data_IF_944682889106
#
_entry.id   IF_944682889106
#
_cell.length_a   1.000
_cell.length_b   1.000
_cell.length_c   1.000
_cell.angle_alpha   90.00
_cell.angle_beta   90.00
_cell.angle_gamma   90.00
#
_symmetry.space_group_name_H-M   'P 1'
#
loop_
_entity.id
_entity.type
_entity.pdbx_description
1 polymer ?
#
# COMPACT_ATOMS: atom_id res chain seq x y z
N UNK A 1 -0.21 22.48 5.63
CA UNK A 1 1.74 22.71 5.43
C UNK A 1 2.41 22.23 5.45
N UNK A 2 3.88 20.80 5.11
CA UNK A 2 4.43 20.83 5.27
C UNK A 2 5.94 21.67 5.70
N UNK A 3 5.88 21.24 6.73
CA UNK A 3 7.13 22.52 7.60
C UNK A 3 8.04 21.56 7.52
N UNK A 4 8.63 21.28 6.27
CA UNK A 4 10.38 20.45 6.27
C UNK A 4 10.76 21.32 6.80
N UNK A 5 11.88 21.08 8.27
CA UNK A 5 12.70 21.73 8.69
C UNK A 5 13.53 20.88 8.86
N UNK A 6 14.72 20.88 7.84
CA UNK A 6 15.90 20.32 7.44
C UNK A 6 16.88 20.98 8.47
N UNK A 7 16.99 20.47 9.79
CA UNK A 7 17.94 21.45 10.82
C UNK A 7 18.78 20.10 10.90
N UNK A 8 20.23 20.66 10.43
CA UNK A 8 21.66 19.66 10.42
C UNK A 8 21.76 18.57 10.73
N UNK A 9 22.20 17.81 9.95
CA UNK A 9 23.21 16.37 10.12
C UNK A 9 22.45 15.57 10.30
N UNK A 10 21.03 14.82 10.23
CA UNK A 10 20.17 14.03 10.41
C UNK A 10 19.97 12.96 8.82
N UNK A 11 20.98 11.85 9.25
CA UNK A 11 21.15 11.29 7.97
C UNK A 11 19.96 10.64 7.14
N UNK A 12 19.68 10.33 6.00
CA UNK A 12 18.48 9.77 5.28
C UNK A 12 18.68 8.24 6.09
N UNK A 13 19.75 7.69 6.43
CA UNK A 13 19.68 6.17 7.15
C UNK A 13 19.69 6.16 8.69
N UNK A 14 19.60 6.77 9.08
CA UNK A 14 19.32 6.68 10.30
C UNK A 14 17.89 6.84 11.02
N UNK A 15 17.77 5.21 11.71
CA UNK A 15 16.70 4.85 12.13
C UNK A 15 15.59 5.60 12.95
N UNK A 16 14.36 5.40 12.50
CA UNK A 16 13.55 6.24 13.41
C UNK A 16 12.23 5.60 13.57
N UNK A 17 11.39 5.51 14.65
CA UNK A 17 10.14 5.31 15.13
C UNK A 17 9.44 5.95 14.04
N UNK A 18 8.05 5.42 13.42
CA UNK A 18 7.09 6.43 12.76
C UNK A 18 5.61 6.22 13.40
N UNK A 19 5.38 7.66 14.67
CA UNK A 19 3.92 7.73 15.06
C UNK A 19 2.97 7.99 14.09
N UNK A 20 2.01 7.23 13.29
CA UNK A 20 0.75 7.49 12.51
C UNK A 20 -0.58 7.43 13.47
N UNK A 21 -1.55 8.57 13.55
CA UNK A 21 -2.61 9.03 14.38
C UNK A 21 -3.76 9.19 13.48
N UNK A 22 -4.88 8.54 13.74
CA UNK A 22 -6.03 9.44 12.76
C UNK A 22 -6.83 9.58 14.10
N UNK A 23 -7.98 10.50 14.79
CA UNK A 23 -8.89 10.66 15.77
C UNK A 23 -9.68 11.81 14.99
N UNK A 24 -10.75 12.04 15.70
CA UNK A 24 -11.84 13.27 15.79
C UNK A 24 -11.08 14.37 16.49
N UNK A 25 -10.97 15.36 15.71
CA UNK A 25 -10.45 16.45 15.57
C UNK A 25 -10.75 17.42 16.99
N UNK A 26 -9.56 18.10 17.42
CA UNK A 26 -9.85 18.91 18.41
C UNK A 26 -8.74 19.73 18.97
N UNK A 27 -8.76 20.59 19.89
CA UNK A 27 -7.66 21.68 20.35
C UNK A 27 -7.00 20.45 21.38
N UNK A 28 -5.68 20.77 20.98
CA UNK A 28 -4.61 20.64 21.83
C UNK A 28 -4.01 19.13 21.56
N UNK A 29 -4.12 18.26 20.32
CA UNK A 29 -3.76 16.77 19.81
C UNK A 29 -2.34 16.74 19.68
N UNK A 30 -1.95 17.77 18.75
CA UNK A 30 -0.41 17.88 18.62
C UNK A 30 0.41 18.50 19.36
N UNK A 31 -0.36 19.58 20.86
CA UNK A 31 0.33 19.45 21.66
C UNK A 31 0.88 18.19 22.56
N UNK A 32 -0.12 17.76 22.52
CA UNK A 32 -0.44 16.51 23.46
C UNK A 32 0.69 14.79 22.85
N UNK A 33 0.64 15.15 21.59
CA UNK A 33 1.92 13.92 21.07
C UNK A 33 3.28 14.33 20.98
N UNK A 34 3.48 15.89 20.74
CA UNK A 34 4.58 16.36 20.84
C UNK A 34 5.19 16.74 22.72
N UNK A 35 4.39 16.79 23.08
CA UNK A 35 4.75 16.75 24.33
C UNK A 35 5.42 15.63 25.44
N UNK A 36 4.37 13.98 24.64
CA UNK A 36 4.87 12.82 24.99
C UNK A 36 5.95 12.71 24.07
N UNK A 37 6.52 12.82 23.23
CA UNK A 37 7.63 12.29 22.63
C UNK A 37 8.90 13.10 23.42
N UNK A 38 8.18 14.94 23.57
CA UNK A 38 9.52 15.69 24.51
C UNK A 38 9.63 14.92 25.98
N UNK A 39 8.90 14.53 26.66
CA UNK A 39 8.81 13.82 27.80
C UNK A 39 9.40 12.66 27.95
N UNK A 40 9.07 12.06 26.82
CA UNK A 40 10.35 10.75 26.65
C UNK A 40 11.61 10.92 26.27
N UNK A 41 12.20 11.83 26.12
CA UNK A 41 13.43 12.28 25.31
C UNK A 41 13.62 12.50 23.89
N UNK A 42 12.67 12.26 23.35
CA UNK A 42 12.74 12.09 21.50
C UNK A 42 12.62 13.24 21.10
N UNK A 43 13.38 13.13 19.23
CA UNK A 43 13.68 13.82 19.05
C UNK A 43 13.04 13.75 17.81
N UNK A 44 12.06 14.34 17.75
CA UNK A 44 11.17 14.65 16.13
C UNK A 44 11.25 15.33 14.99
N UNK A 45 11.84 14.10 13.87
CA UNK A 45 13.22 14.48 12.62
C UNK A 45 11.88 15.18 12.04
N UNK A 46 10.38 14.61 11.80
CA UNK A 46 9.39 14.87 10.55
C UNK A 46 8.20 14.74 11.32
N UNK A 47 7.30 15.99 10.76
CA UNK A 47 6.04 15.78 11.53
C UNK A 47 4.88 16.42 10.51
N UNK A 48 3.77 16.04 9.62
CA UNK A 48 2.89 16.27 9.01
C UNK A 48 1.68 16.07 9.89
N UNK A 49 0.60 17.04 9.44
CA UNK A 49 -0.48 16.99 9.89
C UNK A 49 -1.77 16.91 8.82
N UNK A 50 -2.90 16.71 9.04
CA UNK A 50 -3.98 17.47 8.28
C UNK A 50 -5.48 17.02 9.19
N UNK A 51 -5.92 18.02 8.96
CA UNK A 51 -7.37 17.91 9.45
C UNK A 51 -8.34 17.95 7.90
N UNK A 52 -9.59 16.65 7.56
CA UNK A 52 -10.27 16.73 6.85
C UNK A 52 -11.75 17.82 7.51
N UNK A 53 -11.71 18.84 7.02
CA UNK A 53 -12.92 19.48 7.74
C UNK A 53 -14.41 18.76 7.50
N UNK A 54 -14.23 18.07 6.64
CA UNK A 54 -15.83 17.75 6.40
C UNK A 54 -15.79 15.85 6.88
N UNK A 55 -15.34 15.44 7.67
CA UNK A 55 -15.12 14.41 8.69
C UNK A 55 -15.22 15.56 10.11
N UNK A 56 -14.45 16.33 10.20
CA UNK A 56 -13.74 16.73 11.56
C UNK A 56 -12.68 15.39 11.86
N UNK A 57 -12.13 15.12 11.26
CA UNK A 57 -11.15 14.11 11.50
C UNK A 57 -9.70 14.55 11.19
N UNK A 58 -8.21 14.68 12.25
CA UNK A 58 -7.34 14.85 12.23
C UNK A 58 -6.77 13.32 12.72
N UNK A 59 -5.77 13.68 11.35
CA UNK A 59 -4.37 12.79 11.23
C UNK A 59 -3.07 13.32 11.16
N UNK A 60 -2.59 12.35 11.25
CA UNK A 60 -0.96 13.23 11.83
C UNK A 60 0.32 11.82 11.57
N UNK A 61 1.28 12.07 10.88
CA UNK A 61 2.76 10.94 11.21
C UNK A 61 3.70 11.94 11.37
N UNK A 62 4.57 11.21 12.33
CA UNK A 62 5.60 11.89 12.74
C UNK A 62 6.65 11.06 12.65
N UNK A 63 7.97 11.11 12.51
CA UNK A 63 9.46 10.27 12.61
C UNK A 63 9.68 11.23 13.70
N UNK A 64 10.00 9.92 14.72
CA UNK A 64 11.19 10.25 15.80
C UNK A 64 12.24 9.48 15.89
N UNK A 65 13.61 10.07 16.14
CA UNK A 65 15.07 9.47 15.89
C UNK A 65 15.08 8.17 17.38
N UNK A 66 15.05 7.00 16.47
CA UNK A 66 15.00 6.08 17.97
C UNK A 66 16.34 6.32 18.64
N UNK A 67 17.27 6.46 17.93
CA UNK A 67 18.50 6.81 19.20
C UNK A 67 18.35 7.67 20.28
N UNK A 68 17.35 8.52 20.03
CA UNK A 68 16.77 9.83 20.88
C UNK A 68 16.44 9.12 22.30
N UNK A 69 15.63 7.99 22.13
CA UNK A 69 14.94 7.25 23.06
C UNK A 69 15.47 6.44 23.57
N UNK A 70 15.38 6.13 25.08
CA UNK A 70 16.00 5.33 25.99
C UNK A 70 15.55 4.02 26.09
N UNK A 71 14.33 3.42 25.04
CA UNK A 71 13.70 2.74 24.85
C UNK A 71 13.59 2.16 23.16
N UNK A 72 12.53 1.02 23.28
CA UNK A 72 12.40 0.36 21.82
C UNK A 72 11.17 0.78 21.73
N UNK A 73 10.68 0.57 20.22
CA UNK A 73 9.55 0.57 19.78
C UNK A 73 8.46 0.09 20.07
N UNK A 74 8.44 -1.34 20.99
CA UNK A 74 7.67 -2.10 21.85
C UNK A 74 7.43 -1.05 22.93
N UNK A 75 8.18 -0.40 23.67
CA UNK A 75 7.93 0.05 24.79
C UNK A 75 7.60 1.41 24.45
N UNK A 76 8.14 2.31 23.52
CA UNK A 76 7.34 3.18 23.14
C UNK A 76 5.90 3.02 22.80
N UNK A 77 4.78 2.42 22.65
CA UNK A 77 4.06 1.57 21.82
C UNK A 77 3.12 1.44 22.97
N UNK A 78 3.51 0.88 24.25
CA UNK A 78 3.22 0.65 25.36
C UNK A 78 2.90 1.89 26.06
N UNK A 79 3.91 2.84 25.97
CA UNK A 79 3.63 4.43 26.66
C UNK A 79 2.65 5.02 26.02
N UNK A 80 2.52 4.98 24.65
CA UNK A 80 1.64 5.68 23.62
C UNK A 80 0.03 5.64 23.69
N UNK A 81 0.19 4.37 24.24
CA UNK A 81 -1.15 4.08 24.31
C UNK A 81 -1.96 4.60 25.37
N UNK A 82 -1.60 5.03 26.23
CA UNK A 82 -2.18 6.06 27.54
C UNK A 82 -2.55 7.69 26.52
N UNK A 83 -1.27 7.90 25.81
CA UNK A 83 -1.78 9.11 24.65
C UNK A 83 -3.10 8.81 24.07
N UNK A 84 -2.87 7.70 23.44
CA UNK A 84 -4.16 7.57 22.37
C UNK A 84 -5.52 7.29 22.94
N UNK A 85 -5.23 7.12 24.67
CA UNK A 85 -6.69 6.34 25.27
C UNK A 85 -7.38 7.72 25.63
N UNK A 86 -6.28 8.73 25.89
CA UNK A 86 -6.96 9.95 26.81
C UNK A 86 -7.35 10.65 24.79
N UNK A 87 -6.63 10.55 23.96
CA UNK A 87 -7.29 11.31 22.34
C UNK A 87 -8.83 10.64 22.44
N UNK A 88 -9.05 9.45 22.74
CA UNK A 88 -10.45 8.96 22.60
C UNK A 88 -10.48 7.61 22.19
N UNK A 89 -11.93 6.85 22.39
CA UNK A 89 -11.93 5.29 21.56
C UNK A 89 -11.44 5.47 19.95
N UNK A 90 -12.39 6.30 19.89
CA UNK A 90 -12.04 6.30 18.11
C UNK A 90 -10.37 6.84 17.53
N UNK A 91 -9.70 6.87 18.26
CA UNK A 91 -8.01 7.05 18.05
C UNK A 91 -7.56 5.80 17.43
N UNK A 92 -7.35 5.77 16.48
CA UNK A 92 -6.66 4.86 15.53
C UNK A 92 -5.27 4.97 15.16
N UNK A 93 -3.90 4.35 15.83
CA UNK A 93 -2.82 4.48 15.31
C UNK A 93 -2.07 3.14 15.41
N UNK A 94 -0.67 3.36 15.38
CA UNK A 94 0.15 2.59 14.98
C UNK A 94 1.39 3.30 15.03
N UNK A 95 2.65 2.60 15.59
CA UNK A 95 3.90 2.54 15.55
C UNK A 95 4.96 1.88 14.83
N UNK A 96 5.65 2.06 13.81
CA UNK A 96 6.46 1.50 13.64
C UNK A 96 8.11 1.62 13.78
N UNK A 97 8.40 0.69 13.49
CA UNK A 97 10.32 0.97 13.55
C UNK A 97 10.60 0.88 11.76
N UNK A 98 11.42 1.98 10.96
CA UNK A 98 12.09 2.05 9.87
C UNK A 98 13.21 1.09 9.53
N UNK A 99 13.77 0.58 10.82
CA UNK A 99 15.08 -0.53 10.69
C UNK A 99 14.31 -1.93 10.54
N UNK A 100 12.96 -2.04 10.35
CA UNK A 100 12.30 -3.42 9.97
C UNK A 100 12.09 -3.35 8.71
N UNK A 101 13.00 -4.36 7.85
CA UNK A 101 12.71 -4.66 7.00
C UNK A 101 11.18 -5.20 6.37
N UNK A 102 10.28 -4.42 5.46
CA UNK A 102 9.12 -5.04 5.32
C UNK A 102 8.95 -5.93 4.29
N UNK A 103 8.12 -6.87 5.00
CA UNK A 103 7.82 -8.52 3.49
C UNK A 103 6.78 -8.14 2.88
N UNK A 104 7.11 -8.19 1.47
CA UNK A 104 5.91 -8.41 0.93
C UNK A 104 5.79 -10.20 -0.12
N UNK A 105 4.29 -10.13 0.03
CA UNK A 105 4.35 -11.35 -1.13
C UNK A 105 3.51 -10.51 -2.43
N UNK A 106 3.61 -11.16 -3.52
CA UNK A 106 2.74 -10.61 -4.74
C UNK A 106 2.50 -11.86 -5.47
N UNK A 107 1.02 -11.49 -5.61
CA UNK A 107 -0.18 -12.39 -5.89
C UNK A 107 -0.20 -11.81 -7.87
N UNK A 108 -0.01 -12.61 -8.61
CA UNK A 108 -0.20 -12.69 -10.21
C UNK A 108 -0.86 -13.12 -11.24
N UNK A 109 -1.20 -13.25 -12.29
CA UNK A 109 -1.57 -13.65 -13.04
C UNK A 109 -0.77 -14.06 -14.14
N UNK A 110 -1.28 -14.00 -15.58
CA UNK A 110 -0.08 -14.36 -16.79
C UNK A 110 0.72 -12.71 -17.26
N UNK A 111 -0.05 -11.55 -16.59
CA UNK A 111 0.79 -10.06 -16.72
C UNK A 111 1.30 -9.96 -16.11
N UNK A 112 2.72 -9.76 -16.56
CA UNK A 112 4.13 -9.76 -16.05
C UNK A 112 4.52 -8.22 -15.87
N UNK A 113 4.10 -7.41 -16.53
CA UNK A 113 4.63 -5.74 -16.25
C UNK A 113 4.90 -5.17 -15.44
N UNK A 114 3.57 -5.11 -14.00
CA UNK A 114 3.88 -4.73 -12.56
C UNK A 114 4.98 -5.44 -11.96
N UNK A 115 4.97 -6.90 -12.00
CA UNK A 115 5.75 -7.60 -11.35
C UNK A 115 7.12 -7.21 -12.07
N UNK A 116 8.11 -7.69 -13.10
CA UNK A 116 9.27 -7.47 -13.96
C UNK A 116 9.75 -6.15 -13.11
N UNK A 117 8.72 -4.65 -13.33
CA UNK A 117 9.01 -3.21 -12.78
C UNK A 117 9.23 -3.50 -10.97
N UNK A 118 8.73 -3.72 -10.15
CA UNK A 118 8.41 -4.41 -8.82
C UNK A 118 9.94 -5.13 -8.49
N UNK A 119 10.35 -5.85 -8.86
CA UNK A 119 11.29 -6.43 -9.09
C UNK A 119 12.93 -5.90 -9.63
N UNK A 120 12.78 -5.03 -10.38
CA UNK A 120 13.75 -4.34 -10.79
C UNK A 120 14.02 -3.23 -9.92
N UNK A 121 12.86 -2.44 -9.60
CA UNK A 121 13.17 -0.98 -8.58
C UNK A 121 13.71 -2.06 -7.15
N UNK A 122 13.14 -3.47 -6.43
CA UNK A 122 13.90 -4.09 -5.41
C UNK A 122 15.06 -4.42 -5.42
N UNK A 123 15.75 -4.94 -6.79
CA UNK A 123 17.02 -5.24 -6.87
C UNK A 123 18.18 -3.51 -7.06
N UNK A 124 17.50 -2.57 -7.79
CA UNK A 124 18.36 -0.93 -7.74
C UNK A 124 17.99 -0.68 -6.32
N UNK A 125 17.69 -0.67 -5.15
CA UNK A 125 17.48 -0.12 -4.44
C UNK A 125 16.80 0.66 -4.14
N UNK A 126 15.53 0.93 -5.25
CA UNK A 126 14.90 2.18 -5.38
C UNK A 126 13.18 1.67 -4.16
N UNK A 127 13.43 0.52 -4.16
CA UNK A 127 12.02 -0.16 -3.54
C UNK A 127 12.47 -0.73 -1.76
N UNK A 128 12.57 -0.37 -0.99
CA UNK A 128 13.41 -0.89 0.32
C UNK A 128 11.92 -2.52 0.53
N UNK A 129 11.66 -3.36 0.48
CA UNK A 129 10.88 -4.06 0.58
C UNK A 129 11.72 -6.04 0.41
N UNK A 130 11.39 -6.87 1.82
CA UNK A 130 11.75 -7.88 0.94
C UNK A 130 10.54 -8.43 0.28
N UNK A 131 11.00 -9.36 -0.57
CA UNK A 131 9.46 -9.75 -1.58
C UNK A 131 10.12 -11.58 -1.25
N UNK A 132 9.00 -11.75 -0.19
CA UNK A 132 9.05 -13.20 0.45
C UNK A 132 8.93 -14.46 -0.26
N UNK A 133 7.62 -14.08 -1.02
CA UNK A 133 7.23 -14.80 -2.36
C UNK A 133 6.26 -14.18 -3.54
N UNK A 134 6.26 -14.84 -4.97
CA UNK A 134 5.61 -14.55 -5.59
C UNK A 134 4.45 -15.69 -5.78
N UNK A 135 3.18 -15.66 -5.43
CA UNK A 135 2.06 -16.60 -6.09
C UNK A 135 1.63 -16.69 -7.34
N UNK A 136 1.64 -17.48 -8.44
CA UNK A 136 0.69 -17.17 -9.34
C UNK A 136 -0.63 -18.32 -9.96
N UNK A 137 -1.56 -17.98 -10.28
CA UNK A 137 -2.16 -18.85 -11.03
C UNK A 137 -1.77 -19.38 -12.46
N UNK A 138 -0.34 -18.91 -12.73
CA UNK A 138 -0.22 -19.30 -14.35
C UNK A 138 1.14 -19.67 -13.57
N UNK A 139 1.98 -20.42 -14.73
CA UNK A 139 3.30 -20.56 -14.24
C UNK A 139 4.69 -19.64 -15.18
N UNK A 140 3.87 -18.75 -15.98
CA UNK A 140 4.72 -17.89 -17.26
C UNK A 140 5.41 -17.02 -16.74
N UNK A 141 5.38 -16.92 -15.26
CA UNK A 141 5.78 -15.89 -14.28
C UNK A 141 7.17 -16.73 -13.15
N UNK A 142 6.99 -17.67 -13.42
CA UNK A 142 7.73 -18.71 -12.52
C UNK A 142 9.32 -18.85 -12.88
N UNK A 143 9.78 -18.77 -14.08
CA UNK A 143 11.17 -18.52 -14.66
C UNK A 143 12.00 -16.69 -14.05
N UNK A 144 11.29 -15.74 -14.00
CA UNK A 144 11.74 -14.17 -13.89
C UNK A 144 11.70 -14.65 -12.62
N UNK A 145 10.64 -14.94 -11.57
CA UNK A 145 11.19 -14.86 -10.21
C UNK A 145 11.67 -15.87 -9.22
N UNK A 146 11.80 -16.77 -10.04
CA UNK A 146 12.80 -17.65 -9.28
C UNK A 146 14.62 -17.19 -9.59
N UNK A 147 14.96 -16.92 -10.81
CA UNK A 147 16.38 -15.90 -11.30
C UNK A 147 16.16 -14.42 -10.52
N UNK A 148 15.59 -14.01 -9.60
CA UNK A 148 16.09 -13.34 -8.70
C UNK A 148 15.81 -13.60 -7.28
N UNK A 149 15.96 -15.11 -7.42
CA UNK A 149 16.28 -15.60 -5.83
C UNK A 149 14.43 -15.73 -5.25
N UNK A 150 13.37 -15.73 -5.42
CA UNK A 150 12.10 -15.57 -4.75
C UNK A 150 11.39 -16.66 -5.41
N UNK A 151 10.89 -17.59 -3.88
CA UNK A 151 10.55 -18.69 -4.08
C UNK A 151 8.87 -18.56 -5.44
N UNK A 152 8.56 -19.21 -6.12
CA UNK A 152 7.63 -19.25 -6.76
C UNK A 152 6.35 -19.90 -6.73
N UNK A 153 5.11 -20.20 -6.04
CA UNK A 153 4.10 -20.82 -5.72
C UNK A 153 3.47 -20.68 -6.75
N UNK A 154 2.78 -22.06 -7.71
CA UNK A 154 1.49 -22.29 -8.07
C UNK A 154 0.45 -21.99 -7.62
N UNK A 155 -0.86 -21.99 -7.42
CA UNK A 155 -2.00 -22.22 -7.11
C UNK A 155 -3.20 -22.04 -7.68
N UNK A 156 -3.35 -23.32 -8.98
CA UNK A 156 -4.56 -23.21 -9.57
C UNK A 156 -6.05 -23.31 -9.27
N UNK A 157 -6.45 -22.24 -9.83
CA UNK A 157 -8.13 -21.82 -9.78
C UNK A 157 -9.01 -22.56 -10.95
N UNK A 158 -9.52 -23.77 -10.65
CA UNK A 158 -10.67 -24.50 -11.60
C UNK A 158 -11.71 -23.63 -11.82
N UNK A 159 -11.75 -23.65 -13.50
CA UNK A 159 -13.26 -22.71 -13.82
C UNK A 159 -14.50 -23.91 -14.16
N UNK A 160 -15.43 -22.88 -13.46
CA UNK A 160 -16.30 -23.88 -13.57
C UNK A 160 -16.36 -24.99 -11.83
N UNK A 161 -15.86 -24.92 -10.88
CA UNK A 161 -15.75 -25.57 -9.84
C UNK A 161 -15.47 -24.84 -8.28
N UNK A 162 -16.41 -24.44 -8.11
CA UNK A 162 -16.89 -23.43 -6.53
C UNK A 162 -16.27 -23.90 -5.44
N UNK A 163 -16.11 -25.57 -5.58
CA UNK A 163 -15.23 -26.08 -4.20
C UNK A 163 -13.55 -26.02 -4.50
N UNK A 164 -13.74 -26.39 -5.58
CA UNK A 164 -11.78 -26.41 -5.50
C UNK A 164 -11.69 -24.82 -5.79
N UNK A 165 -12.45 -23.53 -6.58
CA UNK A 165 -11.92 -22.81 -6.07
C UNK A 165 -12.24 -22.16 -4.68
N UNK A 166 -12.93 -22.43 -3.85
CA UNK A 166 -12.34 -22.33 -2.40
C UNK A 166 -11.37 -22.92 -2.18
N UNK A 167 -11.45 -23.93 -2.20
CA UNK A 167 -9.82 -24.97 -1.69
C UNK A 167 -9.15 -24.17 -1.87
N UNK A 168 -8.72 -23.72 -3.60
CA UNK A 168 -7.72 -22.95 -3.79
C UNK A 168 -7.19 -21.92 -2.89
N UNK A 169 -8.32 -21.19 -2.64
CA UNK A 169 -8.35 -19.89 -1.71
C UNK A 169 -7.73 -19.99 -0.54
N UNK A 170 -8.43 -21.09 0.08
CA UNK A 170 -7.57 -21.64 1.58
C UNK A 170 -6.19 -21.97 1.45
N UNK A 171 -5.44 -22.54 0.35
CA UNK A 171 -4.02 -22.39 -0.22
C UNK A 171 -3.41 -21.52 -0.38
N UNK A 172 -4.15 -20.67 -1.12
CA UNK A 172 -3.72 -18.63 -0.94
C UNK A 172 -3.25 -18.51 0.08
N UNK A 173 -4.06 -18.57 1.19
CA UNK A 173 -4.44 -17.97 2.50
C UNK A 173 -2.89 -18.36 3.07
N UNK A 174 -3.07 -20.04 3.72
CA UNK A 174 -2.22 -20.74 3.95
C UNK A 174 -0.46 -20.54 3.44
N UNK A 175 -0.46 -19.88 2.38
CA UNK A 175 0.39 -19.45 1.36
C UNK A 175 1.27 -17.80 2.36
N UNK A 176 0.04 -16.80 1.67
CA UNK A 176 0.54 -15.74 2.19
C UNK A 176 0.82 -15.26 3.59
N UNK A 177 -0.20 -16.01 4.24
CA UNK A 177 -0.47 -15.91 6.15
C UNK A 177 0.97 -16.32 6.64
N UNK A 178 1.73 -17.81 5.84
CA UNK A 178 3.05 -18.14 6.43
C UNK A 178 4.16 -17.17 6.35
N UNK A 179 4.20 -16.52 5.27
CA UNK A 179 4.65 -15.21 5.01
C UNK A 179 4.86 -14.11 6.03
N UNK A 180 3.57 -13.88 6.75
CA UNK A 180 3.62 -13.09 7.58
C UNK A 180 3.52 -11.51 6.97
N UNK A 181 3.27 -11.10 5.49
CA UNK A 181 3.38 -10.39 5.23
C UNK A 181 2.93 -8.64 5.38
N UNK A 182 4.13 -7.51 5.49
CA UNK A 182 2.86 -6.35 6.00
C UNK A 182 2.60 -5.95 4.68
N UNK A 183 2.75 -5.98 3.48
CA UNK A 183 1.96 -6.02 1.85
C UNK A 183 1.39 -7.57 1.08
N UNK A 184 0.69 -7.41 0.83
CA UNK A 184 -0.09 -8.23 0.08
C UNK A 184 -0.54 -8.09 -1.41
N UNK A 185 0.99 -7.80 -2.27
CA UNK A 185 0.39 -6.94 -3.44
C UNK A 185 -0.59 -7.70 -4.62
N UNK A 186 -1.63 -7.37 -5.05
CA UNK A 186 -2.18 -7.91 -6.43
C UNK A 186 -1.78 -6.87 -7.67
N UNK A 187 -0.55 -7.69 -7.86
CA UNK A 187 0.02 -7.23 -9.65
C UNK A 187 -0.76 -7.98 -10.50
N UNK A 188 -2.27 -7.86 -11.12
CA UNK A 188 -2.65 -7.88 -12.01
C UNK A 188 -3.20 -9.25 -11.76
N UNK A 189 -3.17 -9.53 -10.27
CA UNK A 189 -3.91 -11.16 -10.26
C UNK A 189 -5.56 -10.76 -10.24
N UNK A 190 -5.96 -11.79 -11.56
CA UNK A 190 -6.82 -11.86 -12.26
C UNK A 190 -7.93 -12.86 -10.99
N UNK A 191 -7.95 -12.71 -10.39
CA UNK A 191 -8.88 -13.36 -9.43
C UNK A 191 -9.88 -12.80 -8.09
N UNK A 192 -10.94 -12.37 -8.14
CA UNK A 192 -11.74 -12.14 -7.00
C UNK A 192 -11.43 -12.88 -6.20
N UNK A 193 -10.86 -11.84 -5.22
CA UNK A 193 -11.05 -12.05 -3.34
C UNK A 193 -12.20 -12.35 -2.95
N UNK A 194 -12.47 -13.50 -2.25
CA UNK A 194 -13.87 -13.81 -1.64
C UNK A 194 -13.74 -12.71 -0.36
N UNK A 195 -14.88 -12.89 0.64
CA UNK A 195 -14.89 -11.51 1.55
C UNK A 195 -14.03 -11.93 2.67
N UNK A 196 -14.03 -13.18 3.25
CA UNK A 196 -12.94 -13.79 4.40
C UNK A 196 -11.68 -13.60 3.86
N UNK A 197 -11.14 -13.43 2.88
CA UNK A 197 -9.81 -12.68 2.73
C UNK A 197 -9.24 -11.77 2.29
N UNK A 198 -10.79 -10.69 1.62
CA UNK A 198 -10.44 -8.99 2.24
C UNK A 198 -10.61 -9.26 3.11
N UNK A 199 -11.51 -9.25 4.21
CA UNK A 199 -11.20 -9.13 5.87
C UNK A 199 -10.02 -9.43 6.65
N UNK A 200 -9.38 -10.50 5.96
CA UNK A 200 -8.44 -10.88 7.04
C UNK A 200 -6.95 -9.80 6.46
N UNK A 201 -7.27 -9.33 5.31
CA UNK A 201 -6.12 -8.83 4.56
C UNK A 201 -5.75 -7.42 4.69
N UNK A 202 -7.40 -6.79 5.37
CA UNK A 202 -8.03 -5.48 5.55
C UNK A 202 -6.50 -4.77 5.76
N UNK A 203 -6.34 -3.83 4.89
CA UNK A 203 -5.25 -2.47 4.87
C UNK A 203 -3.56 -3.29 4.76
N UNK A 204 -3.65 -4.10 4.22
CA UNK A 204 -2.57 -4.73 3.77
C UNK A 204 -2.42 -5.03 2.49
N UNK A 205 -3.46 -5.45 1.75
CA UNK A 205 -3.60 -6.15 0.55
C UNK A 205 -4.46 -4.38 -0.14
N UNK A 206 -2.76 -4.58 -0.97
CA UNK A 206 -2.98 -3.87 -2.31
C UNK A 206 -3.14 -4.17 -3.89
N UNK A 207 -4.33 -3.66 -4.55
CA UNK A 207 -4.59 -3.79 -5.74
C UNK A 207 -4.18 -2.49 -6.61
N UNK A 208 -3.37 -2.96 -8.31
CA UNK A 208 -3.42 -2.13 -8.95
C UNK A 208 -4.71 -2.69 -10.09
N UNK A 209 -5.48 -1.56 -10.18
CA UNK A 209 -6.44 -1.33 -11.10
C UNK A 209 -6.47 -0.51 -12.62
N UNK A 210 -6.42 -1.29 -13.87
CA UNK A 210 -5.99 -1.13 -14.86
C UNK A 210 -7.22 0.09 -15.71
N UNK A 211 -7.77 1.21 -14.69
CA UNK A 211 -8.43 2.26 -15.35
C UNK A 211 -8.16 3.31 -13.84
N UNK A 212 -8.66 4.17 -14.10
CA UNK A 212 -8.97 5.21 -13.59
C UNK A 212 -10.44 5.70 -12.78
N UNK A 213 -10.33 4.59 -11.49
CA UNK A 213 -11.38 5.16 -10.56
C UNK A 213 -12.08 6.35 -10.50
N UNK A 214 -13.61 6.31 -10.55
CA UNK A 214 -14.86 5.17 -10.63
C UNK A 214 -15.26 4.75 -11.98
N UNK A 215 -14.02 5.18 -13.44
CA UNK A 215 -14.00 5.10 -14.74
C UNK A 215 -14.05 3.32 -15.31
N UNK A 216 -14.82 3.25 -15.87
CA UNK A 216 -14.65 1.83 -17.00
C UNK A 216 -14.32 1.16 -15.88
N UNK A 217 -15.47 0.55 -15.28
CA UNK A 217 -15.51 -0.89 -14.13
C UNK A 217 -15.73 -2.02 -14.52
N UNK A 218 -14.76 -3.45 -14.44
CA UNK A 218 -15.30 -4.26 -15.38
C UNK A 218 -13.74 -4.67 -16.40
N UNK A 219 -14.14 -5.67 -17.33
CA UNK A 219 -13.53 -6.18 -17.81
C UNK A 219 -12.99 -5.29 -19.22
N UNK A 220 -11.47 -5.41 -19.85
CA UNK A 220 -11.34 -4.66 -21.24
C UNK A 220 -11.19 -3.13 -20.91
N UNK A 221 -11.01 -1.98 -19.97
CA UNK A 221 -11.38 -0.87 -20.04
C UNK A 221 -10.52 -0.37 -20.92
N UNK A 222 -9.21 -0.69 -21.42
CA UNK A 222 -8.78 -0.20 -22.65
C UNK A 222 -9.34 -0.27 -23.96
N UNK A 223 -10.09 -0.89 -24.18
CA UNK A 223 -10.93 -1.16 -25.47
C UNK A 223 -12.04 -0.71 -25.04
N UNK A 224 -12.79 -0.35 -23.82
CA UNK A 224 -14.14 0.41 -23.76
C UNK A 224 -13.76 2.15 -23.78
N UNK A 225 -12.70 2.19 -23.38
CA UNK A 225 -11.81 4.06 -23.38
C UNK A 225 -11.57 3.92 -25.18
N UNK A 226 -11.11 3.29 -25.77
CA UNK A 226 -10.81 3.37 -27.41
C UNK A 226 -11.90 3.62 -27.84
N UNK A 227 -12.86 2.90 -27.75
CA UNK A 227 -14.55 3.17 -28.51
C UNK A 227 -14.91 3.93 -27.64
N UNK A 228 -14.80 4.70 -26.49
CA UNK A 228 -15.36 6.19 -26.08
C UNK A 228 -14.64 7.11 -26.81
N UNK A 229 -13.92 7.13 -27.06
CA UNK A 229 -12.89 7.82 -27.59
C UNK A 229 -12.41 9.09 -26.87
N UNK A 230 -11.97 8.38 -25.40
CA UNK A 230 -11.52 9.35 -24.35
C UNK A 230 -9.98 9.49 -24.99
N UNK A 231 -9.92 10.27 -24.12
CA UNK A 231 -8.08 11.48 -24.06
C UNK A 231 -7.19 11.33 -23.24
N UNK A 232 -7.84 10.66 -21.94
CA UNK A 232 -6.93 10.04 -20.53
C UNK A 232 -6.93 8.80 -20.43
N UNK A 233 -6.01 7.71 -20.19
CA UNK A 233 -6.68 6.22 -19.66
C UNK A 233 -5.14 6.59 -18.43
N UNK A 234 -5.68 6.00 -17.46
CA UNK A 234 -5.05 5.71 -15.65
C UNK A 234 -5.53 4.56 -15.34
N UNK A 235 -4.50 4.16 -14.16
CA UNK A 235 -4.80 3.38 -13.69
C UNK A 235 -5.01 3.87 -12.16
N UNK A 236 -5.26 3.11 -10.89
CA UNK A 236 -5.85 3.00 -9.65
C UNK A 236 -4.42 1.93 -8.90
N UNK A 237 -4.38 2.39 -7.79
CA UNK A 237 -3.56 1.40 -6.55
C UNK A 237 -4.90 1.77 -5.71
N UNK A 238 -4.92 0.71 -4.96
CA UNK A 238 -5.85 0.74 -3.76
C UNK A 238 -6.32 -0.38 -3.06
N UNK A 239 -6.33 0.01 -1.82
CA UNK A 239 -6.98 -1.09 -0.97
C UNK A 239 -7.91 -2.12 -1.04
N UNK A 240 -7.43 -3.60 -1.00
CA UNK A 240 -8.56 -4.20 -1.41
C UNK A 240 -9.65 -4.49 -0.51
N UNK A 241 -11.02 -4.41 -0.38
CA UNK A 241 -12.20 -4.25 0.29
C UNK A 241 -13.33 -5.49 -0.56
N UNK A 242 -14.23 -6.22 0.41
CA UNK A 242 -15.08 -7.29 -0.05
C UNK A 242 -15.71 -6.24 -0.72
N UNK A 243 -15.99 -4.89 -1.42
CA UNK A 243 -16.50 -4.52 -2.77
C UNK A 243 -15.34 -5.05 -3.93
N UNK A 244 -15.84 -5.25 -4.99
CA UNK A 244 -14.86 -5.47 -5.95
C UNK A 244 -14.19 -3.91 -6.30
N UNK A 245 -12.72 -3.41 -6.50
CA UNK A 245 -12.65 -2.32 -7.13
C UNK A 245 -13.13 -1.07 -6.18
N UNK A 246 -13.60 -1.11 -5.22
CA UNK A 246 -13.83 0.02 -4.49
C UNK A 246 -13.62 0.37 -3.45
N UNK A 247 -12.13 0.19 -3.00
CA UNK A 247 -11.43 0.38 -1.69
C UNK A 247 -10.80 1.53 -1.84
N UNK A 248 -10.11 2.10 -0.57
CA UNK A 248 -9.70 3.58 -0.48
C UNK A 248 -8.44 3.47 -1.80
N UNK A 249 -8.35 4.46 -2.09
CA UNK A 249 -7.23 4.84 -3.33
C UNK A 249 -6.34 5.37 -2.71
N UNK A 250 -5.40 4.93 -2.97
CA UNK A 250 -3.85 5.32 -2.37
C UNK A 250 -3.04 6.33 -3.22
N UNK A 251 -3.22 5.66 -4.94
CA UNK A 251 -2.65 6.57 -5.76
C UNK A 251 -3.58 6.25 -7.03
N UNK A 252 -3.18 7.03 -7.97
CA UNK A 252 -4.14 7.29 -8.93
C UNK A 252 -2.97 8.53 -9.93
N UNK A 253 -2.84 7.90 -11.57
CA UNK A 253 -2.20 8.77 -12.46
C UNK A 253 -3.17 8.15 -13.91
N UNK A 254 -3.05 9.44 -14.94
CA UNK A 254 -3.15 9.13 -16.18
C UNK A 254 -2.42 9.26 -17.34
N UNK A 255 -2.59 8.86 -18.34
CA UNK A 255 -1.39 9.31 -19.21
C UNK A 255 -2.38 9.64 -20.68
N UNK A 256 -2.10 10.62 -21.89
CA UNK A 256 -2.70 11.22 -22.42
C UNK A 256 -2.90 10.06 -23.85
N UNK A 257 -3.76 9.89 -24.36
CA UNK A 257 -3.85 9.31 -25.53
C UNK A 257 -4.82 9.78 -26.54
N UNK A 258 -4.53 9.43 -27.97
CA UNK A 258 -5.20 10.70 -29.32
C UNK A 258 -5.89 9.80 -29.96
N UNK A 259 -6.46 9.99 -31.09
CA UNK A 259 -7.07 9.56 -32.01
C UNK A 259 -6.40 8.55 -33.04
N UNK A 260 -4.83 8.90 -32.92
CA UNK A 260 -4.27 7.76 -33.86
C UNK A 260 -3.57 6.68 -33.09
N UNK A 261 -4.05 6.49 -31.69
CA UNK A 261 -3.72 5.61 -31.13
C UNK A 261 -4.38 4.31 -30.88
N UNK A 262 -4.28 3.34 -31.57
CA UNK A 262 -5.25 1.99 -31.45
C UNK A 262 -4.97 1.35 -30.43
N UNK A 263 -5.78 0.25 -30.13
CA UNK A 263 -6.19 -0.38 -29.08
C UNK A 263 -4.51 -0.97 -28.71
N UNK A 264 -4.09 -1.33 -29.43
CA UNK A 264 -2.88 -2.05 -29.05
C UNK A 264 -1.81 -1.24 -28.17
N UNK A 265 -1.43 0.60 -28.65
CA UNK A 265 -1.28 1.73 -28.10
C UNK A 265 -1.60 1.87 -26.71
N UNK A 266 -3.36 1.66 -26.39
CA UNK A 266 -3.76 2.01 -25.46
C UNK A 266 -3.47 1.52 -24.11
N UNK A 267 -3.13 0.08 -24.83
CA UNK A 267 -2.76 -1.12 -23.85
C UNK A 267 -1.52 -0.84 -23.07
N UNK A 268 -0.50 -0.75 -24.35
CA UNK A 268 0.73 -0.40 -23.88
C UNK A 268 1.22 0.86 -22.91
N UNK A 269 0.38 1.71 -23.24
CA UNK A 269 0.31 3.12 -22.72
C UNK A 269 0.04 2.93 -21.27
N UNK A 270 -1.28 1.98 -21.29
CA UNK A 270 -1.84 1.36 -20.06
C UNK A 270 -0.96 0.76 -19.04
N UNK A 271 -0.38 -0.30 -19.40
CA UNK A 271 0.56 -0.91 -19.02
C UNK A 271 2.12 -0.02 -17.90
N UNK A 272 2.26 1.02 -18.99
CA UNK A 272 3.12 1.65 -18.50
C UNK A 272 3.18 2.87 -17.01
N UNK A 273 1.87 2.80 -17.20
CA UNK A 273 1.44 3.82 -16.11
C UNK A 273 0.84 3.18 -14.81
N UNK A 274 0.22 1.62 -14.92
CA UNK A 274 -0.34 0.44 -13.89
C UNK A 274 1.86 0.48 -13.10
N UNK A 275 2.45 0.12 -13.87
CA UNK A 275 3.95 -0.09 -12.97
C UNK A 275 4.21 0.94 -12.37
N UNK A 276 3.98 2.59 -12.51
CA UNK A 276 4.17 3.18 -12.04
C UNK A 276 3.33 3.47 -10.89
N UNK A 277 2.16 3.62 -11.14
CA UNK A 277 1.40 4.04 -10.34
C UNK A 277 1.09 2.56 -8.59
N UNK A 278 1.26 1.46 -9.02
CA UNK A 278 1.84 0.16 -8.07
C UNK A 278 2.38 0.66 -7.41
N UNK A 279 3.88 0.87 -7.91
CA UNK A 279 5.25 1.50 -7.07
C UNK A 279 4.97 2.48 -6.27
N UNK A 280 4.45 3.17 -6.90
CA UNK A 280 4.37 4.17 -6.07
C UNK A 280 3.37 4.54 -4.78
N UNK A 281 1.96 4.03 -5.09
CA UNK A 281 1.06 3.51 -4.14
C UNK A 281 1.53 2.06 -3.03
N UNK A 282 2.53 1.25 -3.34
CA UNK A 282 2.95 0.37 -2.72
C UNK A 282 4.18 1.02 -1.53
N UNK A 283 5.26 1.69 -2.29
CA UNK A 283 6.16 2.50 -1.76
C UNK A 283 5.77 3.48 -0.20
N UNK A 284 4.74 4.11 -0.73
CA UNK A 284 3.99 4.87 0.33
C UNK A 284 3.02 3.71 1.43
N UNK A 285 2.42 3.37 0.89
CA UNK A 285 1.99 2.11 2.04
C UNK A 285 3.56 1.57 2.65
N UNK A 286 4.45 1.23 2.52
CA UNK A 286 5.47 0.16 3.01
C UNK A 286 6.20 1.91 4.17
N UNK A 287 6.05 2.69 3.52
CA UNK A 287 6.88 3.88 4.33
C UNK A 287 5.98 4.41 5.52
N UNK A 288 4.93 3.78 5.35
CA UNK A 288 3.93 4.17 6.99
C UNK A 288 3.13 5.49 6.34
N UNK A 289 3.07 5.92 5.24
CA UNK A 289 3.04 7.22 4.72
C UNK A 289 0.79 7.46 4.71
N UNK A 290 0.50 6.39 4.43
CA UNK A 290 -0.88 6.23 3.84
C UNK A 290 -1.76 5.74 5.25
N UNK A 291 -2.55 6.89 5.75
CA UNK A 291 -3.80 6.29 6.78
C UNK A 291 -4.81 6.72 6.20
N UNK A 292 -6.19 5.68 6.52
CA UNK A 292 -7.24 5.35 5.98
C UNK A 292 -8.18 5.59 6.98
N UNK A 293 -9.23 6.57 6.16
CA UNK A 293 -10.41 6.70 7.21
C UNK A 293 -11.85 6.66 6.10
N UNK A 294 -12.30 6.05 6.84
CA UNK A 294 -14.01 5.44 5.79
C UNK A 294 -13.60 4.68 4.48
N UNK A 295 -13.74 5.37 3.29
CA UNK A 295 -13.41 4.90 2.08
C UNK A 295 -12.10 6.04 1.25
N UNK A 296 -11.09 6.44 2.23
CA UNK A 296 -10.41 7.45 1.75
C UNK A 296 -9.29 7.11 2.74
N UNK A 297 -7.85 8.05 1.98
CA UNK A 297 -6.70 8.16 2.45
C UNK A 297 -6.16 9.16 2.58
N UNK A 298 -5.57 9.38 3.60
CA UNK A 298 -4.53 10.66 3.68
C UNK A 298 -3.54 10.10 3.45
N UNK A 299 -2.40 10.88 2.38
CA UNK A 299 -0.78 10.72 2.09
C UNK A 299 -0.05 11.41 2.62
N UNK A 300 0.73 11.09 3.26
CA UNK A 300 1.38 12.06 3.81
C UNK A 300 2.78 12.28 2.91
#
# INVERSE_FOLDING_TARGET
VVISARIFGVSSTERRYVISLGCPDRTGIVAKIAGFVADSGGWIVEAAYHTDPTTNWFFTRQEVLASSLPFDVRELSARFAGVARELGPRADWRITDTGERKRAVILVSREGHCLYDLLGRVSSGELDVEITSVIGNHRELAGITEAHGIPFHHVTFPVGDADGKAASFAQLRQLVDSHQPHAIVLARFMQVLPHELCMAWAGRAVNIHHSFLPSFVGAKPYHQAHTRGVKLVGATCHYVTAELDAGPIIEQDVIRVSHSDSDRDMVRKGRDIEKVVLARGLRWHLEDRVLVHGNRTVVF
#
